data_IF_045365885022
#
_entry.id   IF_045365885022
#
_cell.length_a   1.000
_cell.length_b   1.000
_cell.length_c   1.000
_cell.angle_alpha   90.00
_cell.angle_beta   90.00
_cell.angle_gamma   90.00
#
_symmetry.space_group_name_H-M   'P 1'
#
loop_
_entity.id
_entity.type
_entity.pdbx_description
1 polymer ?
#
# COMPACT_ATOMS: atom_id res chain seq x y z
N UNK A 1 10.92 20.86 8.89
CA UNK A 1 10.73 19.60 9.59
C UNK A 1 10.85 18.01 8.47
N UNK A 2 11.54 17.36 8.53
CA UNK A 2 12.12 16.45 7.54
C UNK A 2 11.52 15.28 7.75
N UNK A 3 10.26 14.99 6.32
CA UNK A 3 9.70 13.82 6.77
C UNK A 3 10.40 12.77 6.15
N UNK A 4 10.26 11.18 6.59
CA UNK A 4 11.16 10.41 6.18
C UNK A 4 10.32 9.39 5.20
N UNK A 5 10.77 8.84 3.93
CA UNK A 5 9.83 8.16 3.13
C UNK A 5 9.76 7.06 3.56
N UNK A 6 8.70 6.35 3.38
CA UNK A 6 8.65 4.33 3.46
C UNK A 6 8.12 4.00 2.29
N UNK A 7 8.28 3.07 1.90
CA UNK A 7 7.93 2.01 0.77
C UNK A 7 7.51 1.04 1.49
N UNK A 8 5.93 0.87 1.18
CA UNK A 8 5.51 -0.18 2.01
C UNK A 8 4.41 -1.36 1.00
N UNK A 9 5.06 -2.54 0.47
CA UNK A 9 4.47 -3.77 -0.36
C UNK A 9 2.79 -3.65 0.30
N UNK A 10 2.20 -3.37 -0.26
CA UNK A 10 0.61 -3.45 -0.03
C UNK A 10 -0.27 -4.55 -0.80
N UNK A 11 -0.49 -5.48 -0.17
CA UNK A 11 -0.97 -6.62 -0.79
C UNK A 11 -2.46 -6.89 -0.56
N UNK A 12 -2.80 -5.75 -0.07
CA UNK A 12 -4.52 -6.06 0.53
C UNK A 12 -4.74 -7.23 1.61
N UNK A 13 -3.76 -7.49 2.06
CA UNK A 13 -3.76 -8.23 3.13
C UNK A 13 -3.77 -8.10 4.55
N UNK A 14 -4.23 -8.65 6.06
CA UNK A 14 -3.95 -7.64 7.09
C UNK A 14 -2.90 -7.43 7.65
N UNK A 15 -1.71 -7.91 7.19
CA UNK A 15 -0.13 -7.65 7.85
C UNK A 15 0.11 -6.65 6.61
N UNK A 16 -0.18 -6.21 5.70
CA UNK A 16 0.63 -5.56 5.11
C UNK A 16 -0.35 -4.38 5.14
N UNK A 17 -1.59 -4.08 5.49
CA UNK A 17 -2.03 -3.44 6.08
C UNK A 17 -1.67 -2.50 7.21
N UNK A 18 -1.73 -3.47 8.21
CA UNK A 18 -1.01 -3.05 9.97
C UNK A 18 0.40 -2.55 9.29
N UNK A 19 1.23 -2.98 8.62
CA UNK A 19 2.15 -2.25 8.65
C UNK A 19 2.55 -1.08 7.73
N UNK A 20 1.70 -0.92 6.87
CA UNK A 20 1.58 0.55 6.50
C UNK A 20 0.53 1.18 7.31
N UNK A 21 -0.26 1.01 7.67
CA UNK A 21 -0.89 1.91 9.00
C UNK A 21 0.00 2.15 10.28
N UNK A 22 1.23 1.15 10.74
CA UNK A 22 2.31 1.49 11.22
C UNK A 22 3.26 2.63 11.05
N UNK A 23 3.24 2.20 9.93
CA UNK A 23 4.22 3.12 9.12
C UNK A 23 3.77 4.45 9.19
N UNK A 24 2.65 4.95 8.79
CA UNK A 24 1.75 6.02 8.89
C UNK A 24 1.65 6.48 10.53
N UNK A 25 1.32 5.98 11.60
CA UNK A 25 1.40 6.09 12.09
C UNK A 25 2.75 6.77 13.25
N UNK A 26 3.10 6.22 12.47
CA UNK A 26 4.91 6.63 12.97
C UNK A 26 4.95 7.58 12.32
N UNK A 27 4.40 8.26 11.58
CA UNK A 27 4.95 9.88 11.20
C UNK A 27 6.02 9.92 9.42
N UNK A 28 6.01 8.87 9.38
CA UNK A 28 6.36 8.35 7.82
C UNK A 28 5.43 9.03 6.60
N UNK A 29 6.21 9.20 5.46
CA UNK A 29 5.40 9.39 4.61
C UNK A 29 5.53 8.45 3.44
N UNK A 30 4.36 7.56 3.36
CA UNK A 30 3.93 6.18 3.18
C UNK A 30 3.62 6.24 1.69
N UNK A 31 4.42 5.67 0.68
CA UNK A 31 4.55 5.02 -0.26
C UNK A 31 4.37 3.72 -0.73
N UNK A 32 2.98 3.51 -0.71
CA UNK A 32 2.55 1.64 -1.41
C UNK A 32 2.67 1.36 -2.60
N UNK A 33 3.21 0.47 -3.01
CA UNK A 33 3.39 -0.54 -4.20
C UNK A 33 2.72 -1.75 -3.77
N UNK A 34 1.66 -2.00 -4.86
CA UNK A 34 1.61 -3.00 -5.05
C UNK A 34 1.45 -3.81 -6.56
N UNK A 35 1.44 -5.06 -6.52
CA UNK A 35 1.45 -6.11 -7.72
C UNK A 35 -0.05 -6.45 -8.32
N UNK A 36 -0.13 -6.27 -9.25
CA UNK A 36 -1.62 -7.15 -10.40
C UNK A 36 -0.75 -8.11 -11.34
N UNK A 37 -1.36 -9.78 -10.86
CA UNK A 37 -0.68 -10.32 -11.34
C UNK A 37 -1.76 -10.75 -12.35
N UNK A 38 -1.83 -10.55 -13.27
CA UNK A 38 -2.55 -10.56 -14.41
C UNK A 38 -4.17 -11.42 -14.29
N UNK A 39 -3.99 -12.36 -13.63
CA UNK A 39 -5.53 -13.66 -13.76
C UNK A 39 -5.57 -13.99 -12.52
N UNK A 40 -5.79 -12.52 -11.49
CA UNK A 40 -6.39 -13.28 -10.26
C UNK A 40 -5.97 -12.10 -9.29
N UNK A 41 -6.85 -12.40 -8.14
CA UNK A 41 -6.28 -11.68 -6.79
C UNK A 41 -7.17 -10.31 -7.13
N UNK A 42 -8.06 -10.05 -7.97
CA UNK A 42 -8.66 -8.01 -8.13
C UNK A 42 -9.29 -7.98 -7.12
N UNK A 43 -9.85 -8.72 -5.82
CA UNK A 43 -10.55 -8.10 -5.00
C UNK A 43 -9.36 -8.09 -3.90
N UNK A 44 -8.02 -8.60 -3.84
CA UNK A 44 -7.31 -8.28 -2.65
C UNK A 44 -6.54 -7.08 -3.73
N UNK A 45 -6.37 -6.21 -4.86
CA UNK A 45 -5.99 -5.55 -5.11
C UNK A 45 -7.16 -4.23 -5.27
N UNK A 46 -7.91 -4.71 -5.28
CA UNK A 46 -9.19 -3.55 -4.96
C UNK A 46 -9.15 -3.22 -3.30
N UNK A 47 -8.75 -4.19 -2.40
CA UNK A 47 -8.57 -4.17 -1.36
C UNK A 47 -7.69 -2.99 -0.37
N UNK A 48 -6.39 -3.31 -1.37
CA UNK A 48 -5.34 -2.44 -1.24
C UNK A 48 -4.98 -1.36 -1.63
N UNK A 49 -6.26 -0.84 -2.59
CA UNK A 49 -6.31 0.65 -3.55
C UNK A 49 -7.44 1.05 -2.26
N UNK A 50 -8.26 0.40 -1.72
CA UNK A 50 -8.98 0.95 -0.52
C UNK A 50 -7.98 1.18 0.76
N UNK A 51 -7.74 0.72 1.21
CA UNK A 51 -6.55 0.39 2.45
C UNK A 51 -5.47 2.03 2.06
N UNK A 52 -4.84 2.02 0.87
CA UNK A 52 -4.03 3.35 0.57
C UNK A 52 -4.69 4.34 0.87
N UNK A 53 -6.15 4.37 0.31
CA UNK A 53 -7.11 5.38 0.41
C UNK A 53 -7.40 5.99 1.73
N UNK A 54 -7.91 4.89 2.29
CA UNK A 54 -8.07 5.39 3.71
C UNK A 54 -6.94 5.65 4.86
N UNK A 55 -5.66 5.12 4.34
CA UNK A 55 -4.64 5.51 5.39
C UNK A 55 -4.13 6.76 4.72
N UNK A 56 -4.47 7.28 3.29
CA UNK A 56 -4.33 8.52 2.98
C UNK A 56 -2.79 8.48 2.63
N UNK A 57 -2.17 7.38 2.19
CA UNK A 57 -0.54 7.09 2.00
C UNK A 57 -0.06 8.06 0.33
N UNK A 58 0.77 9.07 0.37
CA UNK A 58 1.25 9.59 -0.22
C UNK A 58 1.31 9.29 -1.55
N UNK A 59 1.17 8.01 -2.34
CA UNK A 59 1.28 7.33 -3.61
C UNK A 59 0.67 5.92 -3.45
N UNK A 60 0.33 5.36 -4.43
CA UNK A 60 0.36 4.05 -4.33
C UNK A 60 0.37 3.60 -5.99
N UNK A 61 1.35 2.46 -6.04
CA UNK A 61 1.42 2.20 -7.64
C UNK A 61 1.32 0.74 -7.32
N UNK A 62 0.59 0.66 -8.74
CA UNK A 62 -0.05 -0.65 -8.84
C UNK A 62 1.05 -1.57 -10.11
N UNK A 63 2.10 -2.57 -9.91
CA UNK A 63 2.75 -2.65 -11.28
C UNK A 63 2.01 -4.31 -11.58
N UNK A 64 1.99 -4.58 -12.53
CA UNK A 64 1.02 -4.99 -13.50
C UNK A 64 2.16 -6.09 -14.06
N UNK A 65 1.93 -7.56 -13.58
CA UNK A 65 2.76 -8.62 -14.83
C UNK A 65 1.97 -9.35 -15.30
N UNK A 66 2.39 -9.73 -16.78
CA UNK A 66 1.70 -11.03 -17.63
C UNK A 66 2.40 -11.96 -16.70
#
# INVERSE_FOLDING_TARGET
MIFTKAVVLLSGGIDSSTTAAIAKHEGYEVYALSFDYNQRHKVELEAAKNIALSLKVKKHLVIKFD
#
